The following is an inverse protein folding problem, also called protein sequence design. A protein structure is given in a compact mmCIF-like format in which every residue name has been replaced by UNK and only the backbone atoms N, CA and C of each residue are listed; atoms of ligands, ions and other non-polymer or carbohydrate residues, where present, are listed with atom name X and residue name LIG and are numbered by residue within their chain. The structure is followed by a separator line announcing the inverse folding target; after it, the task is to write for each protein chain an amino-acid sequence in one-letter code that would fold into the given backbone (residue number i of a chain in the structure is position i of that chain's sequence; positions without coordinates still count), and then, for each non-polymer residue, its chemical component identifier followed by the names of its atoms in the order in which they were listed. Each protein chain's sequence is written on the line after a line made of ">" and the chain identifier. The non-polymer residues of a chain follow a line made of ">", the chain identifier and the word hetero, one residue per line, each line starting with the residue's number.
data_IF_083157202194
#
_entry.id   IF_083157202194
#
_cell.length_a   1.000
_cell.length_b   1.000
_cell.length_c   1.000
_cell.angle_alpha   90.00
_cell.angle_beta   90.00
_cell.angle_gamma   90.00
#
_symmetry.space_group_name_H-M   'P 1'
#
loop_
_entity.id
_entity.type
_entity.pdbx_description
1 polymer ?
#
# COMPACT_ATOMS: atom_id res chain seq x y z
N UNK A 1 28.77 -5.64 -15.97
CA UNK A 1 28.87 -6.53 -14.56
C UNK A 1 27.87 -5.47 -13.78
N UNK A 2 28.55 -4.42 -13.93
CA UNK A 2 27.61 -3.05 -12.65
C UNK A 2 25.96 -3.60 -13.15
N UNK A 3 25.12 -3.39 -13.97
CA UNK A 3 23.85 -3.21 -14.55
C UNK A 3 23.33 -4.69 -13.83
N UNK A 4 23.91 -6.00 -13.63
CA UNK A 4 23.85 -7.22 -12.92
C UNK A 4 23.95 -6.95 -11.86
N UNK A 5 25.19 -6.64 -11.15
CA UNK A 5 24.91 -5.91 -9.80
C UNK A 5 23.20 -4.99 -9.17
N UNK A 6 23.19 -4.15 -10.03
CA UNK A 6 22.14 -3.02 -9.80
C UNK A 6 21.11 -4.37 -9.84
N UNK A 7 20.70 -4.48 -10.83
CA UNK A 7 19.33 -5.49 -11.34
C UNK A 7 19.17 -6.81 -10.18
N UNK A 8 20.14 -6.91 -9.16
CA UNK A 8 19.99 -8.17 -8.88
C UNK A 8 19.79 -7.41 -7.51
N UNK A 9 20.29 -5.99 -6.70
CA UNK A 9 20.45 -5.87 -5.22
C UNK A 9 19.30 -4.48 -5.08
N UNK A 10 18.64 -4.33 -6.09
CA UNK A 10 16.95 -3.39 -5.90
C UNK A 10 15.81 -4.30 -6.30
N UNK A 11 15.20 -4.61 -5.59
CA UNK A 11 14.29 -5.74 -5.26
C UNK A 11 12.97 -5.50 -5.88
N UNK A 12 12.73 -4.17 -6.90
CA UNK A 12 11.79 -3.38 -7.70
C UNK A 12 12.10 -4.51 -9.03
N UNK A 13 13.49 -4.52 -9.04
CA UNK A 13 13.83 -5.22 -10.63
C UNK A 13 13.10 -6.46 -10.71
N UNK A 14 11.65 -6.60 -11.13
CA UNK A 14 10.78 -7.97 -11.32
C UNK A 14 12.19 -8.69 -12.53
N UNK A 15 12.97 -9.59 -11.89
CA UNK A 15 13.68 -10.70 -12.97
C UNK A 15 13.08 -11.87 -13.67
N UNK A 16 11.58 -11.91 -12.88
CA UNK A 16 10.75 -12.77 -13.23
C UNK A 16 9.66 -12.37 -14.06
N UNK A 17 8.79 -12.91 -14.60
CA UNK A 17 7.08 -12.24 -15.03
C UNK A 17 6.46 -12.40 -14.05
N UNK A 18 5.84 -11.14 -14.10
CA UNK A 18 4.99 -11.25 -12.66
C UNK A 18 3.58 -11.44 -13.40
N UNK A 19 2.47 -10.86 -12.13
CA UNK A 19 1.15 -10.82 -12.85
C UNK A 19 1.12 -9.55 -13.62
N UNK A 20 -0.03 -9.12 -13.54
CA UNK A 20 -0.33 -7.56 -14.47
C UNK A 20 -1.16 -6.92 -12.93
N UNK A 21 -0.79 -7.29 -12.19
CA UNK A 21 -1.07 -6.72 -10.70
C UNK A 21 -0.39 -7.56 -9.90
N UNK A 22 1.09 -6.55 -9.23
CA UNK A 22 1.85 -6.88 -8.52
C UNK A 22 1.44 -6.32 -6.72
N UNK A 23 0.92 -7.46 -6.29
CA UNK A 23 0.45 -7.39 -5.18
C UNK A 23 1.36 -7.53 -4.02
N UNK A 24 2.14 -6.55 -3.25
CA UNK A 24 3.21 -6.44 -2.56
C UNK A 24 2.09 -6.12 -0.98
N UNK A 25 2.17 -6.65 -0.22
CA UNK A 25 1.82 -6.92 0.99
C UNK A 25 2.84 -6.56 2.64
N UNK A 26 2.62 -5.52 2.96
CA UNK A 26 3.63 -4.86 4.01
C UNK A 26 3.30 -6.30 5.17
N UNK A 27 4.11 -6.66 6.16
CA UNK A 27 3.83 -7.60 7.10
C UNK A 27 4.99 -7.23 8.27
N UNK A 28 6.01 -6.19 8.22
CA UNK A 28 6.78 -5.76 9.55
C UNK A 28 5.73 -4.92 10.47
N UNK A 29 6.66 -5.13 11.67
CA UNK A 29 6.01 -5.12 12.89
C UNK A 29 4.68 -4.12 12.90
N UNK A 30 4.56 -3.01 12.33
CA UNK A 30 3.54 -2.08 12.48
C UNK A 30 2.54 -2.23 11.73
N UNK A 31 2.22 -3.07 10.91
CA UNK A 31 1.44 -3.39 9.94
C UNK A 31 1.00 -4.82 10.45
N UNK A 32 1.82 -5.64 11.53
CA UNK A 32 1.33 -6.84 12.02
C UNK A 32 0.53 -6.78 12.90
N UNK A 33 1.20 -5.37 14.08
CA UNK A 33 0.46 -5.33 14.73
C UNK A 33 -1.19 -5.10 14.53
N UNK A 34 -1.24 -3.94 13.44
CA UNK A 34 -2.37 -3.70 13.18
C UNK A 34 -3.33 -4.76 12.03
N UNK A 35 -2.65 -6.17 12.41
CA UNK A 35 -3.45 -7.68 11.70
C UNK A 35 -3.30 -7.37 10.43
N UNK A 36 -2.21 -7.57 9.89
CA UNK A 36 -1.87 -7.38 8.52
C UNK A 36 -2.12 -9.18 7.75
N UNK A 37 -1.74 -9.94 8.95
CA UNK A 37 -1.52 -11.37 8.57
C UNK A 37 -3.25 -11.72 7.99
N UNK A 38 -4.06 -11.36 9.03
CA UNK A 38 -5.58 -11.35 8.22
C UNK A 38 -5.89 -10.78 6.21
N UNK A 39 -5.35 -9.82 6.62
CA UNK A 39 -5.38 -9.30 4.88
C UNK A 39 -4.34 -10.21 4.03
N UNK A 40 -3.31 -10.73 4.55
CA UNK A 40 -2.39 -11.53 3.64
C UNK A 40 -3.45 -12.87 3.33
N UNK A 41 -3.63 -13.60 4.62
CA UNK A 41 -4.83 -14.86 4.45
C UNK A 41 -6.19 -14.39 3.50
N UNK A 42 -6.64 -12.86 3.22
CA UNK A 42 -7.97 -12.84 2.65
C UNK A 42 -7.38 -12.77 1.30
N UNK A 43 -6.38 -12.01 0.75
CA UNK A 43 -6.18 -12.29 -0.52
C UNK A 43 -5.68 -13.91 -0.96
N UNK A 44 -5.04 -14.42 -0.08
CA UNK A 44 -4.57 -16.25 -0.26
C UNK A 44 -5.83 -16.90 -0.35
N UNK A 45 -6.59 -16.56 -0.14
CA UNK A 45 -8.24 -17.38 -0.01
C UNK A 45 -8.94 -17.10 -1.13
N UNK A 46 -8.66 -15.89 -1.47
CA UNK A 46 -9.63 -15.08 -2.87
C UNK A 46 -8.78 -15.50 -4.05
N UNK A 47 -7.97 -15.34 -3.70
CA UNK A 47 -6.84 -15.48 -5.01
C UNK A 47 -5.99 -17.49 -4.98
N UNK A 48 -6.46 -18.15 -4.16
CA UNK A 48 -5.79 -19.16 -4.30
C UNK A 48 -4.62 -19.77 -4.73
N UNK A 49 -4.02 -18.44 -4.33
CA UNK A 49 -2.50 -18.50 -4.26
C UNK A 49 -1.55 -17.96 -2.59
N UNK A 50 -0.45 -18.87 -2.78
CA UNK A 50 0.46 -18.30 -1.63
C UNK A 50 1.33 -17.30 -1.62
N UNK A 51 2.31 -17.12 -0.91
CA UNK A 51 3.21 -15.46 -1.22
C UNK A 51 4.17 -16.41 -2.05
N UNK A 52 4.87 -15.08 -3.08
CA UNK A 52 5.69 -16.06 -4.27
C UNK A 52 4.83 -16.38 -5.11
N UNK A 53 3.61 -16.76 -5.00
CA UNK A 53 2.98 -17.14 -6.43
C UNK A 53 2.29 -16.13 -7.29
N UNK A 54 1.84 -16.45 -8.13
CA UNK A 54 1.32 -16.11 -9.47
C UNK A 54 -0.01 -16.67 -9.84
N UNK A 55 -1.31 -16.38 -10.09
CA UNK A 55 -2.50 -16.77 -10.75
C UNK A 55 -2.17 -17.29 -12.28
N UNK A 56 -3.06 -18.09 -12.15
CA UNK A 56 -3.25 -18.71 -14.02
C UNK A 56 -3.30 -18.25 -14.69
N UNK A 57 -4.29 -17.13 -14.55
CA UNK A 57 -4.57 -16.32 -15.20
C UNK A 57 -3.38 -15.13 -15.95
N UNK A 58 -2.40 -15.13 -15.14
CA UNK A 58 -0.86 -14.15 -15.09
C UNK A 58 -1.87 -12.68 -14.55
N UNK A 59 -2.82 -12.21 -13.94
CA UNK A 59 -3.15 -11.42 -13.65
C UNK A 59 -3.01 -10.67 -12.44
N UNK A 60 -2.64 -11.45 -11.31
CA UNK A 60 -2.04 -11.58 -9.89
C UNK A 60 -0.84 -12.49 -9.20
N UNK A 61 -0.09 -11.29 -8.88
CA UNK A 61 1.22 -11.75 -8.51
C UNK A 61 1.11 -11.26 -6.94
N UNK A 62 1.31 -12.52 -6.13
CA UNK A 62 1.46 -12.02 -4.48
C UNK A 62 2.94 -12.23 -3.90
N UNK A 63 3.34 -10.76 -3.21
CA UNK A 63 4.62 -11.11 -2.97
C UNK A 63 4.71 -10.55 -1.46
N UNK A 64 5.37 -10.78 -0.33
CA UNK A 64 5.40 -9.86 0.82
C UNK A 64 6.71 -8.91 0.98
N UNK A 65 6.59 -8.37 1.15
CA UNK A 65 7.56 -6.98 1.30
C UNK A 65 7.80 -6.31 3.16
N UNK A 66 8.75 -5.71 2.97
CA UNK A 66 9.20 -5.19 4.06
C UNK A 66 8.52 -4.22 3.85
N UNK A 67 8.70 -3.05 5.07
CA UNK A 67 8.30 -1.44 5.21
C UNK A 67 7.83 -0.69 4.26
N UNK A 68 6.71 -0.16 3.85
CA UNK A 68 6.20 0.64 3.02
C UNK A 68 6.46 2.14 3.14
N UNK A 69 6.24 2.43 4.14
CA UNK A 69 6.05 3.31 4.87
C UNK A 69 5.51 4.43 5.02
N UNK A 70 4.42 3.55 4.74
CA UNK A 70 2.64 4.13 5.57
C UNK A 70 2.22 3.41 6.71
N UNK A 71 2.92 3.53 7.44
CA UNK A 71 2.83 3.11 9.01
C UNK A 71 1.53 3.24 9.76
N UNK A 72 1.16 4.98 10.02
CA UNK A 72 -0.03 5.21 10.29
C UNK A 72 -1.38 4.79 9.74
N UNK A 73 -0.63 4.00 8.99
CA UNK A 73 -1.93 3.63 7.80
C UNK A 73 -2.45 2.15 7.52
N UNK A 74 -1.74 1.56 7.98
CA UNK A 74 -1.44 0.37 8.63
C UNK A 74 -2.74 -0.57 8.91
N UNK A 75 -3.49 -1.47 8.48
CA UNK A 75 -2.43 -2.34 7.50
C UNK A 75 -2.73 -2.22 6.12
N UNK A 76 -1.59 -2.16 5.21
CA UNK A 76 -1.87 -1.54 3.98
C UNK A 76 -1.31 -2.16 2.51
N UNK A 77 -1.41 -2.13 1.54
CA UNK A 77 -0.76 -3.14 0.40
C UNK A 77 -0.75 -2.40 -0.44
N UNK A 78 0.49 -2.69 -1.53
CA UNK A 78 0.73 -1.72 -2.90
C UNK A 78 0.56 -2.76 -4.21
N UNK A 79 -0.20 -2.27 -5.09
CA UNK A 79 -0.68 -2.80 -5.75
C UNK A 79 0.03 -1.79 -7.19
N UNK A 80 0.76 -2.62 -7.72
CA UNK A 80 1.73 -2.16 -8.86
C UNK A 80 1.95 -0.49 -7.56
N UNK A 81 1.47 0.86 -8.52
CA UNK A 81 2.07 2.06 -7.66
C UNK A 81 1.60 2.65 -6.73
N UNK A 82 0.06 2.08 -6.18
CA UNK A 82 -1.54 2.75 -5.73
C UNK A 82 -0.96 1.51 -4.55
N UNK A 83 -1.07 2.60 -3.11
CA UNK A 83 -1.77 2.17 -1.98
C UNK A 83 -2.42 2.37 -1.58
N UNK A 84 -3.19 1.50 -0.80
CA UNK A 84 -4.56 0.85 -0.07
C UNK A 84 -3.86 0.83 0.73
N UNK A 85 -4.81 1.85 1.64
CA UNK A 85 -4.50 1.91 3.24
C UNK A 85 -5.59 1.56 3.80
N UNK A 86 -5.18 1.33 5.70
CA UNK A 86 -6.27 1.00 6.11
C UNK A 86 -7.79 -0.37 6.24
N UNK A 87 -6.73 -1.36 5.22
CA UNK A 87 -7.54 -2.21 4.99
C UNK A 87 -8.14 -2.93 5.91
N UNK A 88 -9.55 -3.22 5.54
CA UNK A 88 -10.17 -4.71 6.29
C UNK A 88 -10.27 -5.69 5.16
N UNK A 89 -10.44 -7.01 5.27
CA UNK A 89 -10.31 -8.51 4.98
C UNK A 89 -11.33 -8.20 3.44
N UNK A 90 -12.23 -7.00 4.11
CA UNK A 90 -13.24 -6.99 3.13
C UNK A 90 -13.39 -5.90 1.72
N UNK A 91 -12.28 -5.05 2.34
CA UNK A 91 -11.99 -3.86 1.34
C UNK A 91 -10.77 -4.67 0.08
N UNK A 92 -9.92 -5.57 0.60
CA UNK A 92 -9.21 -6.05 -0.45
C UNK A 92 -10.00 -6.91 -0.73
N UNK A 93 -10.83 -7.79 -0.58
CA UNK A 93 -12.11 -8.50 -1.58
C UNK A 93 -12.51 -7.66 -2.46
N UNK A 94 -12.69 -6.50 -2.13
CA UNK A 94 -13.60 -5.10 -2.84
C UNK A 94 -12.59 -4.95 -3.98
N UNK A 95 -11.32 -4.48 -3.15
CA UNK A 95 -10.13 -4.25 -4.19
C UNK A 95 -9.85 -5.09 -5.80
N UNK A 96 -9.60 -6.41 -4.95
CA UNK A 96 -9.61 -7.97 -6.12
C UNK A 96 -10.41 -7.30 -7.13
N UNK A 97 -11.89 -7.26 -6.87
CA UNK A 97 -13.01 -7.67 -8.20
C UNK A 97 -13.20 -6.70 -8.36
N UNK A 98 -12.72 -5.29 -8.45
CA UNK A 98 -12.21 -4.15 -8.75
C UNK A 98 -11.85 -4.22 -10.24
N UNK A 99 -10.67 -4.60 -9.51
CA UNK A 99 -9.01 -5.26 -10.36
C UNK A 99 -9.19 -6.27 -11.61
N UNK A 100 -10.66 -7.10 -11.04
CA UNK A 100 -10.88 -8.35 -12.29
C UNK A 100 -11.58 -7.72 -12.64
N UNK A 101 -12.37 -6.73 -12.61
CA UNK A 101 -13.34 -6.07 -13.33
C UNK A 101 -12.66 -4.91 -14.51
N UNK A 102 -11.68 -4.81 -14.37
CA UNK A 102 -10.84 -3.69 -15.27
C UNK A 102 -10.78 -2.49 -14.65
N UNK A 103 -11.76 -2.08 -13.69
CA UNK A 103 -11.39 -0.97 -13.12
C UNK A 103 -10.28 -1.08 -12.00
N UNK A 104 -9.88 0.60 -11.45
CA UNK A 104 -8.64 1.07 -10.88
C UNK A 104 -9.24 1.26 -9.72
N UNK A 105 -9.36 1.26 -8.52
CA UNK A 105 -9.78 1.18 -7.46
C UNK A 105 -9.18 2.56 -6.92
N UNK A 106 -9.80 4.16 -6.49
CA UNK A 106 -9.03 4.60 -5.85
C UNK A 106 -7.64 4.48 -4.92
N UNK A 107 -6.70 4.91 -4.55
CA UNK A 107 -5.66 4.71 -3.89
C UNK A 107 -6.12 5.83 -2.79
N UNK A 108 -5.68 5.23 -1.63
CA UNK A 108 -5.74 5.37 -0.04
C UNK A 108 -6.57 4.85 0.52
N UNK A 109 -6.22 5.44 2.45
CA UNK A 109 -7.30 4.94 3.03
C UNK A 109 -8.57 4.14 2.74
N UNK A 110 -9.27 3.56 3.77
CA UNK A 110 -10.63 2.61 3.42
C UNK A 110 -11.34 3.04 4.61
N UNK A 111 -10.86 3.45 5.53
CA UNK A 111 -11.45 3.65 6.95
C UNK A 111 -12.50 4.76 7.29
N UNK A 112 -12.41 5.85 5.68
CA UNK A 112 -13.11 6.83 5.76
C UNK A 112 -12.52 8.64 6.36
N UNK A 113 -11.48 8.23 6.70
CA UNK A 113 -10.41 9.44 6.59
C UNK A 113 -9.84 9.89 5.05
N UNK A 114 -9.31 10.80 4.99
CA UNK A 114 -8.64 11.14 3.62
C UNK A 114 -7.48 10.80 3.44
N UNK A 115 -5.92 11.13 4.69
CA UNK A 115 -4.45 10.41 4.17
C UNK A 115 -4.33 9.83 5.63
N UNK A 116 -3.91 11.01 6.47
CA UNK A 116 -2.94 10.51 7.62
C UNK A 116 -3.30 10.97 9.02
N UNK A 117 -4.57 11.40 9.34
CA UNK A 117 -5.05 12.44 9.89
C UNK A 117 -5.82 11.40 10.60
N UNK A 118 -6.37 12.09 12.37
CA UNK A 118 -6.95 11.02 12.92
C UNK A 118 -8.47 10.88 12.61
N UNK A 119 -8.78 9.40 12.54
CA UNK A 119 -9.70 8.78 11.85
C UNK A 119 -10.94 9.56 12.34
N UNK A 120 -10.66 10.22 14.12
CA UNK A 120 -12.01 11.12 14.85
C UNK A 120 -12.06 12.44 14.84
N UNK A 121 -11.40 12.88 13.56
CA UNK A 121 -11.39 14.61 12.88
C UNK A 121 -9.95 15.33 13.36
N UNK A 122 -9.93 16.20 12.80
CA UNK A 122 -8.68 17.04 12.99
C UNK A 122 -8.74 17.54 14.40
N UNK A 123 -7.39 16.85 14.67
CA UNK A 123 -6.85 17.01 16.42
C UNK A 123 -5.99 18.22 16.29
N UNK A 124 -5.62 18.75 14.86
CA UNK A 124 -4.12 19.65 15.15
C UNK A 124 -4.52 20.07 13.29
N UNK A 125 -4.06 21.39 12.98
CA UNK A 125 -4.33 22.20 11.53
C UNK A 125 -5.28 22.59 11.33
N UNK A 126 -6.06 22.43 12.72
CA UNK A 126 -7.86 22.88 12.64
C UNK A 126 -7.74 25.14 12.24
N UNK A 127 -6.59 25.52 12.46
CA UNK A 127 -6.47 26.66 11.71
C UNK A 127 -5.74 27.08 10.54
N UNK A 128 -6.13 28.26 9.42
CA UNK A 128 -6.07 28.39 8.33
C UNK A 128 -4.27 28.63 8.52
N UNK A 129 -3.52 28.19 7.54
CA UNK A 129 -1.84 28.48 7.67
C UNK A 129 -1.91 29.65 7.63
N UNK A 130 -0.49 30.39 8.85
CA UNK A 130 -0.27 31.72 8.20
C UNK A 130 0.47 32.07 7.35
N UNK A 131 -0.07 33.12 6.78
CA UNK A 131 0.12 33.82 5.47
C UNK A 131 1.65 34.24 4.97
N UNK A 132 2.10 34.34 3.67
CA UNK A 132 3.58 34.74 3.55
C UNK A 132 3.80 36.16 4.29
N UNK A 133 5.20 36.09 5.04
CA UNK A 133 5.82 36.75 5.41
C UNK A 133 5.95 36.56 7.43
N UNK A 134 5.10 35.83 7.51
CA UNK A 134 4.81 35.64 8.90
C UNK A 134 5.97 34.58 9.63
N UNK A 135 6.61 34.95 10.62
CA UNK A 135 7.94 34.96 11.48
C UNK A 135 9.30 35.92 10.26
N UNK A 136 9.09 35.98 8.97
CA UNK A 136 10.14 37.00 8.67
C UNK A 136 10.88 37.84 9.65
N UNK A 137 12.23 37.65 9.72
CA UNK A 137 13.16 38.20 9.99
C UNK A 137 13.12 39.82 9.62
N UNK A 138 13.35 40.72 10.41
CA UNK A 138 13.29 41.94 9.95
C UNK A 138 14.29 42.80 9.25
N UNK A 139 15.55 41.65 9.28
CA UNK A 139 16.29 42.19 8.08
C UNK A 139 16.95 41.15 7.12
N UNK A 140 15.59 40.53 6.41
CA UNK A 140 15.72 40.03 5.14
C UNK A 140 15.20 40.81 4.18
#
# INVERSE_FOLDING_TARGET
>A
MRIYEVATFYTMFLRQPVGKYHIQICTTTPCMLCDSDSILEAIQNKLGIKVGGMTADKMFSLIEVECLGACVNAPMVQINDNYYEDLTPKDIDQIIDELKAGKVPPPGPRNGRFSCEPAGGLTSLCEPPPGPGFGVRADL
#
